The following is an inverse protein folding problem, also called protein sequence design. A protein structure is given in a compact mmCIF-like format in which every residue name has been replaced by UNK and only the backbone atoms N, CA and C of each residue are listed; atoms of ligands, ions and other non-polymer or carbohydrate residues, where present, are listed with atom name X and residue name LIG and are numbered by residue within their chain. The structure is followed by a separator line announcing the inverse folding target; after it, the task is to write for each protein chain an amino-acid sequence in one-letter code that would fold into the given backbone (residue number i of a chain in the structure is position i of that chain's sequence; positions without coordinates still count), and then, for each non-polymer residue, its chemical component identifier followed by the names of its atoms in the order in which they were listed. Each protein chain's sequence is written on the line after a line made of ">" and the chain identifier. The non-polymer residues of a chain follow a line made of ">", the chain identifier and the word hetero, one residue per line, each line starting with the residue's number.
data_IF_346858718759
#
_entry.id   IF_346858718759
#
_cell.length_a   1.000
_cell.length_b   1.000
_cell.length_c   1.000
_cell.angle_alpha   90.00
_cell.angle_beta   90.00
_cell.angle_gamma   90.00
#
_symmetry.space_group_name_H-M   'P 1'
#
loop_
_entity.id
_entity.type
_entity.pdbx_description
1 polymer ?
#
# COMPACT_ATOMS: atom_id res chain seq x y z
N UNK A 1 -31.97 -53.56 -7.70
CA UNK A 1 -30.62 -52.86 -7.78
C UNK A 1 -31.39 -51.66 -7.51
N UNK A 2 -31.03 -50.99 -5.96
CA UNK A 2 -31.11 -49.73 -5.27
C UNK A 2 -29.89 -48.72 -5.82
N UNK A 3 -29.82 -47.56 -5.95
CA UNK A 3 -29.29 -46.54 -5.82
C UNK A 3 -30.04 -45.14 -6.10
N UNK A 4 -30.27 -44.89 -4.79
CA UNK A 4 -30.95 -43.82 -4.43
C UNK A 4 -29.00 -42.52 -3.90
N UNK A 5 -29.01 -41.70 -5.23
CA UNK A 5 -27.61 -41.44 -4.59
C UNK A 5 -28.18 -40.17 -4.09
N UNK A 6 -28.25 -39.82 -2.66
CA UNK A 6 -28.67 -38.86 -1.30
C UNK A 6 -27.44 -37.43 -1.46
N UNK A 7 -27.96 -37.13 -2.18
CA UNK A 7 -27.20 -35.36 -2.23
C UNK A 7 -27.58 -34.38 -0.72
N UNK A 8 -26.71 -35.02 0.32
CA UNK A 8 -26.50 -33.80 1.55
C UNK A 8 -25.26 -34.05 1.98
N UNK A 9 -24.52 -33.18 1.66
CA UNK A 9 -24.04 -32.69 2.73
C UNK A 9 -23.92 -30.99 2.70
N UNK A 10 -24.48 -30.57 3.57
CA UNK A 10 -24.15 -29.39 4.38
C UNK A 10 -22.78 -28.99 4.81
N UNK A 11 -22.31 -27.49 4.99
CA UNK A 11 -21.74 -27.06 5.91
C UNK A 11 -21.20 -25.43 5.29
N UNK A 12 -21.91 -24.67 5.49
CA UNK A 12 -21.45 -23.49 6.23
C UNK A 12 -19.70 -23.36 6.35
N UNK A 13 -20.25 -22.32 6.17
CA UNK A 13 -18.58 -21.48 6.40
C UNK A 13 -18.54 -20.00 5.71
N UNK A 14 -19.89 -19.06 6.03
CA UNK A 14 -19.09 -17.15 5.81
C UNK A 14 -19.20 -17.31 7.36
N UNK A 15 -17.96 -17.33 7.77
CA UNK A 15 -17.36 -16.32 8.67
C UNK A 15 -15.79 -16.54 8.64
N UNK A 16 -15.37 -14.68 8.19
CA UNK A 16 -14.62 -14.33 8.56
C UNK A 16 -14.71 -12.54 8.42
N UNK A 17 -15.66 -12.11 8.93
CA UNK A 17 -15.37 -10.57 8.55
C UNK A 17 -14.15 -10.30 9.82
N UNK A 18 -12.99 -10.14 9.60
CA UNK A 18 -11.57 -10.09 10.07
C UNK A 18 -11.52 -8.74 9.68
N UNK A 19 -12.40 -7.75 10.15
CA UNK A 19 -11.59 -6.00 10.56
C UNK A 19 -10.03 -6.20 10.87
N UNK A 20 -9.13 -6.49 9.66
CA UNK A 20 -7.79 -6.31 10.49
C UNK A 20 -7.15 -6.42 8.78
N UNK A 21 -7.86 -5.69 7.89
CA UNK A 21 -6.98 -5.54 6.92
C UNK A 21 -5.24 -4.95 6.67
N UNK A 22 -4.00 -5.23 7.66
CA UNK A 22 -3.32 -5.27 7.15
C UNK A 22 -2.70 -6.02 6.24
N UNK A 23 -3.48 -5.28 4.88
CA UNK A 23 -3.13 -6.04 3.31
C UNK A 23 -1.76 -5.55 3.16
N UNK A 24 -0.83 -6.13 3.48
CA UNK A 24 0.58 -6.67 3.32
C UNK A 24 0.52 -7.44 1.53
N UNK A 25 -0.63 -7.56 1.29
CA UNK A 25 -0.33 -8.33 -0.07
C UNK A 25 0.60 -7.54 -1.33
N UNK A 26 0.27 -6.00 -1.49
CA UNK A 26 1.24 -5.23 -2.33
C UNK A 26 2.78 -5.65 -2.73
N UNK A 27 3.28 -4.96 -3.59
CA UNK A 27 4.19 -5.32 -4.17
C UNK A 27 5.62 -4.40 -3.12
N UNK A 28 4.63 -3.51 -2.23
CA UNK A 28 5.45 -2.83 -1.30
C UNK A 28 5.00 -3.43 0.09
N UNK A 29 6.40 -3.33 0.99
CA UNK A 29 6.19 -3.17 1.78
C UNK A 29 6.81 -1.84 3.26
N UNK A 30 5.84 -1.51 4.12
CA UNK A 30 5.93 -0.36 5.05
C UNK A 30 6.09 -0.97 6.06
N UNK A 31 7.31 -0.19 6.98
CA UNK A 31 6.54 -0.22 8.59
C UNK A 31 7.91 0.88 9.57
N UNK A 32 7.42 1.23 10.72
CA UNK A 32 8.32 2.24 11.84
C UNK A 32 9.79 1.74 12.27
N UNK A 33 10.20 2.57 11.74
CA UNK A 33 11.82 2.19 12.42
C UNK A 33 12.52 3.31 13.09
N UNK A 34 12.80 3.33 14.13
CA UNK A 34 13.81 4.58 15.07
C UNK A 34 13.60 5.77 14.31
N UNK A 35 11.87 6.07 14.38
CA UNK A 35 11.36 7.86 13.76
C UNK A 35 10.83 7.34 12.26
N UNK A 36 11.03 6.95 11.93
CA UNK A 36 11.49 6.78 10.44
C UNK A 36 10.12 4.98 9.72
N UNK A 37 9.74 5.86 8.67
CA UNK A 37 8.97 4.68 8.08
C UNK A 37 10.18 4.37 6.82
N UNK A 38 10.31 3.27 6.90
CA UNK A 38 10.95 2.22 6.22
C UNK A 38 10.37 1.57 4.88
N UNK A 39 10.68 2.09 3.61
CA UNK A 39 9.38 1.32 2.71
C UNK A 39 10.70 0.43 1.84
N UNK A 40 10.25 -1.05 1.14
CA UNK A 40 10.85 -2.06 0.79
C UNK A 40 10.23 -2.22 -0.38
N UNK A 41 10.34 -2.27 -1.34
CA UNK A 41 10.04 -2.33 -3.09
C UNK A 41 10.24 -3.82 -3.11
N UNK A 42 9.40 -5.28 -2.94
CA UNK A 42 9.29 -6.42 -3.10
C UNK A 42 8.89 -6.45 -4.48
N UNK A 43 8.47 -5.69 -5.14
CA UNK A 43 7.74 -5.97 -6.24
C UNK A 43 8.77 -6.25 -7.77
N UNK A 44 8.90 -6.39 -8.87
CA UNK A 44 9.40 -6.13 -10.22
C UNK A 44 9.74 -5.31 -10.84
N UNK A 45 9.16 -4.32 -10.42
CA UNK A 45 9.01 -2.50 -11.12
C UNK A 45 9.73 -1.52 -10.49
N UNK A 46 9.54 -0.23 -10.75
CA UNK A 46 9.87 0.66 -10.06
C UNK A 46 9.00 1.19 -9.71
N UNK A 47 8.85 1.32 -8.62
CA UNK A 47 7.78 2.28 -7.71
C UNK A 47 8.03 3.71 -7.41
N UNK A 48 6.92 4.56 -7.23
CA UNK A 48 7.35 6.12 -6.94
C UNK A 48 6.52 5.89 -5.54
N UNK A 49 6.81 6.64 -4.76
CA UNK A 49 5.67 6.57 -3.33
C UNK A 49 5.91 8.27 -2.82
N UNK A 50 5.09 8.31 -2.50
CA UNK A 50 4.42 9.55 -1.49
C UNK A 50 4.01 9.25 -0.11
N UNK A 51 4.36 10.16 1.06
CA UNK A 51 4.15 9.78 2.46
C UNK A 51 3.35 10.92 2.84
N UNK A 52 2.12 11.08 3.21
CA UNK A 52 1.63 11.89 4.67
C UNK A 52 0.39 11.63 5.54
N UNK A 53 0.78 11.97 6.99
CA UNK A 53 -0.50 11.70 8.08
C UNK A 53 -1.41 11.64 7.18
N UNK A 54 -1.93 10.82 8.24
CA UNK A 54 -3.71 10.45 7.85
C UNK A 54 -4.40 11.57 8.07
N UNK A 55 -4.34 12.18 8.48
CA UNK A 55 -5.57 13.72 9.04
C UNK A 55 -4.71 14.67 8.33
N UNK A 56 -4.10 14.87 7.47
CA UNK A 56 -3.76 15.86 6.60
C UNK A 56 -4.50 15.54 5.38
N UNK A 57 -4.58 14.68 4.91
CA UNK A 57 -4.40 13.70 3.63
C UNK A 57 -5.84 14.76 3.25
N UNK A 58 -7.08 15.27 3.56
CA UNK A 58 -7.51 15.70 3.11
C UNK A 58 -7.28 17.54 2.39
N UNK A 59 -6.34 17.30 3.11
CA UNK A 59 -6.06 19.48 2.95
C UNK A 59 -4.93 19.23 2.15
N UNK A 60 -3.92 18.02 1.77
CA UNK A 60 -2.92 18.06 0.81
C UNK A 60 -3.21 18.26 -0.60
N UNK A 61 -2.83 19.33 -1.77
CA UNK A 61 -2.96 19.01 -3.07
C UNK A 61 -1.92 18.40 -3.31
N UNK A 62 -2.07 17.40 -3.84
CA UNK A 62 -1.05 16.54 -4.28
C UNK A 62 -1.28 15.46 -5.61
N UNK A 63 -0.44 15.48 -6.19
CA UNK A 63 -0.42 14.72 -7.46
C UNK A 63 0.37 13.90 -7.62
N UNK A 64 0.04 12.43 -7.94
CA UNK A 64 1.40 11.57 -8.45
C UNK A 64 2.76 11.46 -9.48
N UNK A 65 3.39 11.57 -9.58
CA UNK A 65 4.62 12.10 -10.62
C UNK A 65 5.44 10.93 -10.84
N UNK A 66 6.59 11.14 -11.63
CA UNK A 66 7.64 10.22 -11.75
C UNK A 66 8.93 10.77 -11.27
N UNK A 67 8.80 12.07 -10.69
CA UNK A 67 9.92 12.74 -10.22
C UNK A 67 10.96 11.87 -9.14
N UNK A 68 11.86 12.32 -9.04
CA UNK A 68 13.10 11.71 -9.35
C UNK A 68 13.71 10.31 -9.25
N UNK A 69 13.57 9.91 -8.14
CA UNK A 69 13.91 8.91 -7.95
C UNK A 69 12.79 7.90 -6.91
N UNK A 70 12.84 7.13 -8.10
CA UNK A 70 11.68 5.93 -7.92
C UNK A 70 12.66 4.95 -7.65
N UNK A 71 12.04 4.09 -6.67
CA UNK A 71 12.09 3.05 -5.92
C UNK A 71 12.40 1.80 -6.82
N UNK A 72 13.78 1.68 -7.17
CA UNK A 72 14.25 0.30 -7.77
C UNK A 72 13.56 -1.12 -6.82
N UNK A 73 13.02 -2.37 -8.10
CA UNK A 73 13.28 -3.29 -7.46
C UNK A 73 14.04 -3.95 -6.03
N UNK A 74 13.97 -4.58 -5.07
CA UNK A 74 14.44 -5.09 -4.00
C UNK A 74 15.31 -4.14 -3.07
N UNK A 75 14.88 -2.68 -3.37
CA UNK A 75 15.33 -1.42 -2.86
C UNK A 75 14.76 -1.34 -1.57
N UNK A 76 15.42 -0.15 -0.74
CA UNK A 76 14.47 0.22 0.48
C UNK A 76 14.76 1.80 0.61
N UNK A 77 13.91 2.40 0.65
CA UNK A 77 14.26 3.92 1.21
C UNK A 77 13.55 3.90 2.86
N UNK A 78 14.16 5.06 3.06
CA UNK A 78 14.03 5.20 4.53
C UNK A 78 13.36 7.18 4.59
N UNK A 79 12.85 7.46 5.31
CA UNK A 79 11.60 8.39 5.64
C UNK A 79 11.44 9.10 6.89
N UNK A 80 12.81 9.62 7.50
CA UNK A 80 12.38 10.40 8.85
C UNK A 80 10.76 11.09 8.95
N UNK A 81 10.61 10.67 10.56
CA UNK A 81 9.02 11.01 10.48
C UNK A 81 9.10 12.52 10.65
N UNK A 82 9.61 13.71 10.70
CA UNK A 82 9.90 15.29 10.64
C UNK A 82 10.12 15.22 9.08
N UNK A 83 10.23 15.04 8.32
CA UNK A 83 10.23 14.75 6.71
C UNK A 83 8.72 14.76 5.94
N UNK A 84 8.27 13.89 6.92
CA UNK A 84 6.47 13.32 5.96
C UNK A 84 5.92 14.94 6.50
N UNK A 85 5.04 15.09 5.50
CA UNK A 85 3.74 15.95 6.31
C UNK A 85 3.05 15.64 7.27
N UNK A 86 2.56 15.71 8.42
CA UNK A 86 1.70 15.37 9.35
C UNK A 86 1.44 16.34 9.86
N UNK A 87 0.46 16.04 10.75
CA UNK A 87 -0.35 17.02 12.24
C UNK A 87 0.68 16.47 13.11
N UNK A 88 0.14 17.71 14.50
CA UNK A 88 1.18 17.39 15.54
C UNK A 88 0.59 16.35 16.70
N UNK A 89 -0.77 15.76 16.28
CA UNK A 89 -1.55 14.28 16.78
C UNK A 89 -1.42 13.40 16.12
N UNK A 90 -0.66 12.87 15.15
CA UNK A 90 -0.60 12.09 13.62
C UNK A 90 -0.15 10.71 14.43
N UNK A 91 -1.09 9.45 14.27
CA UNK A 91 -0.79 8.17 14.87
C UNK A 91 -0.52 7.39 13.82
N UNK A 92 -0.69 7.63 12.57
CA UNK A 92 -0.78 6.79 10.95
C UNK A 92 -0.23 7.93 9.88
N UNK A 93 1.02 7.27 9.49
CA UNK A 93 1.51 7.64 8.08
C UNK A 93 0.70 6.57 7.03
N UNK A 94 0.07 6.95 6.02
CA UNK A 94 0.08 6.52 5.24
C UNK A 94 0.72 6.51 3.66
N UNK A 95 1.19 5.54 3.11
CA UNK A 95 2.28 5.61 1.96
C UNK A 95 1.57 5.29 1.43
N UNK A 96 1.60 6.07 -0.11
CA UNK A 96 0.98 5.91 -1.20
C UNK A 96 2.19 5.20 -2.42
N UNK A 97 1.96 4.34 -3.04
CA UNK A 97 2.51 3.87 -4.26
C UNK A 97 2.12 3.66 -5.93
N UNK A 98 3.16 3.99 -6.67
CA UNK A 98 2.53 3.65 -8.35
C UNK A 98 3.57 3.37 -9.26
N UNK A 99 3.50 2.69 -10.20
CA UNK A 99 4.10 2.36 -10.79
C UNK A 99 3.84 3.14 -12.58
N UNK A 100 4.76 3.36 -13.33
CA UNK A 100 4.82 3.78 -14.50
C UNK A 100 4.33 2.78 -15.66
N UNK A 101 3.69 3.39 -16.18
CA UNK A 101 2.36 3.05 -16.96
C UNK A 101 2.80 3.75 -18.64
N UNK A 102 3.16 3.19 -19.94
CA UNK A 102 2.99 3.68 -21.08
C UNK A 102 1.76 3.95 -21.78
N UNK A 103 1.33 5.40 -22.30
CA UNK A 103 0.41 5.60 -22.96
C UNK A 103 0.80 6.66 -24.06
N UNK A 104 0.41 6.27 -25.00
CA UNK A 104 0.48 6.94 -26.65
C UNK A 104 2.11 6.75 -26.76
N UNK A 105 2.68 6.11 -26.11
CA UNK A 105 4.65 6.65 -26.21
C UNK A 105 4.84 7.39 -24.89
N UNK A 106 3.93 8.43 -24.22
CA UNK A 106 4.62 8.62 -23.17
C UNK A 106 4.44 7.89 -21.45
N UNK A 107 5.21 7.85 -20.65
CA UNK A 107 5.21 7.63 -19.72
C UNK A 107 4.38 8.44 -18.63
N UNK A 108 3.47 7.83 -17.64
CA UNK A 108 2.83 8.55 -17.21
C UNK A 108 2.74 7.89 -15.66
N UNK A 109 2.41 8.35 -14.45
CA UNK A 109 1.39 7.49 -13.31
C UNK A 109 0.77 6.67 -13.51
N UNK A 110 1.18 5.00 -13.01
CA UNK A 110 0.04 4.11 -13.17
C UNK A 110 -1.38 4.35 -12.28
N UNK A 111 -1.61 3.39 -11.76
CA UNK A 111 -2.75 3.41 -10.61
C UNK A 111 -2.17 3.13 -9.20
N UNK A 112 -2.73 4.04 -8.62
CA UNK A 112 -2.32 4.20 -7.17
C UNK A 112 -2.91 3.15 -5.98
N UNK A 113 -1.89 3.03 -5.58
CA UNK A 113 -1.89 1.84 -4.42
C UNK A 113 -1.59 2.84 -3.23
N UNK A 114 -2.29 2.29 -1.79
CA UNK A 114 -2.04 2.70 -0.61
C UNK A 114 -1.70 1.34 1.14
N UNK A 115 -0.88 2.35 1.78
CA UNK A 115 -1.35 1.10 3.03
C UNK A 115 -0.57 2.06 3.94
N UNK A 116 -1.40 1.72 5.34
CA UNK A 116 -0.65 2.19 6.65
C UNK A 116 0.19 1.77 7.26
N UNK A 117 0.79 2.90 7.80
CA UNK A 117 1.95 2.49 9.55
C UNK A 117 1.45 3.50 10.06
N UNK A 118 1.69 2.36 11.26
CA UNK A 118 1.25 3.26 12.78
C UNK A 118 2.67 3.49 13.19
N UNK A 119 2.55 4.87 13.97
CA UNK A 119 3.56 5.24 14.24
C UNK A 119 4.06 5.95 15.68
#
# INVERSE_FOLDING_TARGET
>A
MLSTVLCALLLAGCSVVGDDETSASGPLRAELVNEAVAVQNRGQDTVWTFMAGQHILARLDWRPSLDPDGLAPGSTRTVALEKIPMGDDEDRVVVFWWSARVNAGTREPGEVSSLSVEI
#
